data_IF_108137106676
#
_entry.id   IF_108137106676
#
_cell.length_a   1.000
_cell.length_b   1.000
_cell.length_c   1.000
_cell.angle_alpha   90.00
_cell.angle_beta   90.00
_cell.angle_gamma   90.00
#
_symmetry.space_group_name_H-M   'P 1'
#
loop_
_entity.id
_entity.type
_entity.pdbx_description
1 polymer ?
#
# COMPACT_ATOMS: atom_id res chain seq x y z
N UNK A 1 31.39 26.85 -36.41
CA UNK A 1 32.22 25.74 -35.86
C UNK A 1 32.17 24.98 -35.13
N UNK A 2 31.74 23.71 -35.78
CA UNK A 2 31.39 22.64 -35.14
C UNK A 2 32.36 21.72 -34.51
N UNK A 3 32.33 21.38 -33.36
CA UNK A 3 33.29 20.56 -32.54
C UNK A 3 32.71 19.41 -31.83
N UNK A 4 32.68 18.67 -32.70
CA UNK A 4 31.68 17.56 -32.32
C UNK A 4 32.64 15.86 -31.77
N UNK A 5 32.85 15.46 -30.29
CA UNK A 5 33.87 14.41 -30.49
C UNK A 5 33.21 13.28 -29.84
N UNK A 6 33.41 12.14 -30.86
CA UNK A 6 32.98 11.58 -30.57
C UNK A 6 33.41 10.72 -29.93
N UNK A 7 32.95 9.63 -28.81
CA UNK A 7 33.52 8.91 -27.93
C UNK A 7 32.82 7.46 -28.36
N UNK A 8 34.30 6.95 -28.86
CA UNK A 8 33.96 5.11 -29.35
C UNK A 8 34.25 4.16 -28.21
N UNK A 9 33.07 4.21 -27.93
CA UNK A 9 32.63 2.97 -27.16
C UNK A 9 32.57 1.65 -27.13
N UNK A 10 34.16 0.75 -26.68
CA UNK A 10 34.79 -0.62 -27.68
C UNK A 10 33.90 -1.23 -26.63
N UNK A 11 32.89 -2.10 -26.98
CA UNK A 11 31.96 -3.27 -25.78
C UNK A 11 32.59 -4.71 -26.25
N UNK A 12 33.04 -4.80 -25.24
CA UNK A 12 33.89 -6.37 -24.99
C UNK A 12 32.78 -7.01 -24.48
N UNK A 13 32.24 -8.29 -25.81
CA UNK A 13 31.19 -9.32 -25.03
C UNK A 13 31.93 -10.31 -24.31
N UNK A 14 31.63 -10.85 -23.59
CA UNK A 14 31.96 -11.72 -22.45
C UNK A 14 31.17 -12.96 -22.56
N UNK A 15 31.72 -13.79 -23.63
CA UNK A 15 30.65 -14.89 -23.43
C UNK A 15 30.78 -15.70 -22.30
N UNK A 16 29.79 -15.94 -21.86
CA UNK A 16 29.48 -17.11 -20.67
C UNK A 16 29.38 -18.38 -21.11
N UNK A 17 30.24 -19.34 -20.81
CA UNK A 17 29.47 -20.72 -21.35
C UNK A 17 28.48 -21.17 -20.65
N UNK A 18 26.97 -21.67 -20.91
CA UNK A 18 25.92 -22.47 -20.35
C UNK A 18 26.31 -24.17 -20.05
N UNK A 19 26.66 -23.85 -18.94
CA UNK A 19 26.92 -25.29 -18.37
C UNK A 19 25.66 -25.56 -17.76
N UNK A 20 24.91 -26.62 -18.91
CA UNK A 20 24.04 -27.60 -19.03
C UNK A 20 24.16 -28.52 -17.88
N UNK A 21 23.38 -29.11 -16.54
CA UNK A 21 23.05 -29.47 -15.51
C UNK A 21 22.05 -30.09 -15.70
N UNK A 22 22.30 -31.71 -15.75
CA UNK A 22 20.75 -32.53 -16.11
C UNK A 22 20.67 -33.22 -14.90
N UNK A 23 20.09 -33.40 -13.67
CA UNK A 23 19.84 -33.98 -12.90
C UNK A 23 19.03 -35.03 -13.15
N UNK A 24 19.48 -36.39 -12.89
CA UNK A 24 18.75 -37.56 -13.49
C UNK A 24 18.18 -37.92 -11.76
N UNK A 25 16.53 -38.21 -11.64
CA UNK A 25 15.73 -38.36 -10.53
C UNK A 25 15.47 -39.50 -10.46
N UNK A 26 16.75 -41.12 -9.98
CA UNK A 26 16.12 -42.50 -9.72
C UNK A 26 15.85 -42.33 -8.63
N UNK A 27 13.89 -43.33 -8.72
CA UNK A 27 13.63 -43.21 -7.14
C UNK A 27 14.26 -44.73 -6.82
N UNK A 28 14.56 -44.70 -5.39
CA UNK A 28 14.09 -45.75 -4.78
C UNK A 28 13.17 -45.40 -3.31
N UNK A 29 12.21 -46.25 -3.13
CA UNK A 29 11.66 -46.25 -1.51
C UNK A 29 12.52 -47.33 -0.15
N UNK A 30 12.80 -47.13 0.93
CA UNK A 30 12.57 -48.10 1.64
C UNK A 30 12.51 -47.29 3.06
N UNK A 31 12.24 -47.63 3.84
CA UNK A 31 11.50 -46.73 5.21
C UNK A 31 12.51 -47.39 5.95
N UNK A 32 13.29 -46.40 7.37
CA UNK A 32 13.57 -46.94 8.21
C UNK A 32 13.20 -45.99 9.43
N UNK A 33 12.49 -46.07 10.54
CA UNK A 33 11.49 -45.88 11.70
C UNK A 33 13.29 -45.61 12.86
N UNK A 34 13.65 -44.12 13.23
CA UNK A 34 14.19 -44.08 14.23
C UNK A 34 13.10 -43.06 14.72
N UNK A 35 12.91 -43.23 15.97
CA UNK A 35 12.87 -42.28 17.12
C UNK A 35 13.94 -41.73 17.68
N UNK A 36 13.47 -40.54 17.75
CA UNK A 36 14.43 -39.22 18.69
C UNK A 36 13.70 -38.13 19.34
N UNK A 37 13.13 -38.90 20.69
CA UNK A 37 12.51 -37.37 20.86
C UNK A 37 13.84 -36.41 21.38
N UNK A 38 13.05 -35.16 20.79
CA UNK A 38 13.97 -34.35 21.19
C UNK A 38 12.32 -33.22 21.18
N UNK A 39 12.76 -32.61 22.72
CA UNK A 39 11.69 -31.90 23.21
C UNK A 39 12.11 -30.26 22.55
N UNK A 40 11.40 -30.41 21.60
CA UNK A 40 10.63 -28.85 21.39
C UNK A 40 9.76 -28.14 21.99
N UNK A 41 10.24 -26.92 22.86
CA UNK A 41 9.48 -26.01 23.12
C UNK A 41 8.64 -25.27 22.27
N UNK A 42 7.15 -25.48 22.69
CA UNK A 42 6.49 -24.86 21.57
C UNK A 42 6.39 -23.50 21.80
N UNK A 43 7.18 -22.19 21.73
CA UNK A 43 7.22 -21.27 21.32
C UNK A 43 5.66 -21.08 20.15
N UNK A 44 4.57 -21.02 20.89
CA UNK A 44 3.44 -20.93 19.64
C UNK A 44 4.17 -19.41 19.19
N UNK A 45 4.54 -19.49 17.30
CA UNK A 45 4.79 -18.04 17.03
C UNK A 45 2.68 -17.70 16.30
N UNK A 46 2.00 -17.36 17.29
CA UNK A 46 1.13 -16.86 17.41
C UNK A 46 1.32 -16.53 15.18
N UNK A 47 0.39 -16.66 14.59
CA UNK A 47 0.12 -16.22 13.18
C UNK A 47 -0.26 -14.57 13.38
N UNK A 48 1.07 -13.67 13.05
CA UNK A 48 0.49 -12.41 12.75
C UNK A 48 -0.58 -12.55 11.53
N UNK A 49 -1.49 -12.22 11.84
CA UNK A 49 -2.74 -12.47 10.49
C UNK A 49 -2.51 -11.03 10.06
N UNK A 50 -1.83 -11.53 8.72
CA UNK A 50 -0.98 -11.07 7.69
C UNK A 50 -2.23 -10.59 6.80
N UNK A 51 -2.65 -9.38 6.36
CA UNK A 51 -3.16 -8.83 5.97
C UNK A 51 -4.98 -8.82 7.17
N UNK A 52 -5.48 -7.41 7.03
CA UNK A 52 -6.66 -7.38 7.41
C UNK A 52 -7.39 -6.83 6.77
N UNK A 53 -8.12 -8.01 5.95
CA UNK A 53 -8.44 -7.99 5.01
C UNK A 53 -9.80 -7.20 4.88
N UNK A 54 -10.00 -6.34 5.86
CA UNK A 54 -11.07 -6.10 5.71
C UNK A 54 -11.11 -4.39 5.28
N UNK A 55 -12.18 -4.69 4.31
CA UNK A 55 -11.95 -3.12 3.63
C UNK A 55 -12.84 -2.02 4.68
N UNK A 56 -12.07 -0.64 4.04
CA UNK A 56 -12.87 0.80 4.77
C UNK A 56 -14.42 0.58 4.36
N UNK A 57 -15.18 0.62 4.87
CA UNK A 57 -16.84 0.73 4.63
C UNK A 57 -16.76 1.96 3.59
N UNK A 58 -16.34 3.08 3.75
CA UNK A 58 -16.34 4.20 2.49
C UNK A 58 -15.03 4.37 1.65
N UNK A 59 -15.79 4.76 0.40
CA UNK A 59 -14.88 4.97 -0.34
C UNK A 59 -13.93 5.99 -0.35
N UNK A 60 -13.95 7.25 0.66
CA UNK A 60 -13.21 8.04 0.86
C UNK A 60 -12.66 7.83 2.49
N UNK A 61 -12.05 6.41 2.66
CA UNK A 61 -11.44 6.55 3.87
C UNK A 61 -10.05 5.87 3.47
N UNK A 62 -9.03 6.30 4.20
CA UNK A 62 -7.82 5.62 4.21
C UNK A 62 -7.52 4.59 5.04
N UNK A 63 -7.45 3.32 4.54
CA UNK A 63 -6.94 2.30 5.68
C UNK A 63 -5.35 2.93 5.78
N UNK A 64 -5.07 2.87 6.98
CA UNK A 64 -3.40 2.85 7.90
C UNK A 64 -3.20 1.57 8.04
N UNK A 65 -3.46 1.01 7.95
CA UNK A 65 -2.87 -0.83 7.36
C UNK A 65 -1.87 -0.74 6.40
N UNK A 66 -2.44 0.06 5.24
CA UNK A 66 -2.15 -0.47 4.04
C UNK A 66 -1.26 0.79 3.37
N UNK A 67 -0.13 -0.29 2.10
CA UNK A 67 0.69 1.63 1.64
C UNK A 67 0.40 1.01 0.08
N UNK A 68 -0.26 2.22 -0.75
CA UNK A 68 -0.55 2.36 -1.78
C UNK A 68 -1.43 3.96 -2.31
N UNK A 69 -1.84 3.54 -3.49
CA UNK A 69 -2.45 4.87 -3.72
C UNK A 69 -3.88 4.92 -3.50
N UNK A 70 -4.28 7.06 -2.94
CA UNK A 70 -5.51 6.86 -2.79
C UNK A 70 -6.02 8.21 -3.25
N UNK A 71 -7.34 7.71 -4.00
CA UNK A 71 -7.84 9.21 -4.89
C UNK A 71 -9.21 9.64 -3.71
N UNK A 72 -9.56 11.08 -4.17
CA UNK A 72 -10.64 11.18 -3.45
C UNK A 72 -10.99 12.58 -4.53
N UNK A 73 -12.27 12.91 -4.56
CA UNK A 73 -12.79 13.89 -4.71
C UNK A 73 -12.82 15.44 -3.72
N UNK A 74 -13.44 15.15 -2.92
CA UNK A 74 -13.33 16.18 -1.98
C UNK A 74 -12.73 16.18 -0.23
N UNK A 75 -11.90 17.10 0.05
CA UNK A 75 -11.11 16.93 1.14
C UNK A 75 -11.91 16.45 2.19
N UNK A 76 -13.39 17.13 2.52
CA UNK A 76 -14.36 17.23 3.61
C UNK A 76 -14.57 15.40 4.00
N UNK A 77 -14.45 14.22 3.07
CA UNK A 77 -14.65 13.43 2.76
C UNK A 77 -14.12 12.60 3.31
N UNK A 78 -12.71 12.64 3.32
CA UNK A 78 -11.41 12.15 3.41
C UNK A 78 -10.95 11.92 5.24
N UNK A 79 -11.59 10.80 5.24
CA UNK A 79 -10.97 10.19 6.75
C UNK A 79 -9.89 9.27 6.80
N UNK A 80 -9.17 8.38 7.99
CA UNK A 80 -8.88 7.71 8.03
C UNK A 80 -9.24 6.45 8.70
N UNK A 81 -9.20 5.36 8.31
CA UNK A 81 -10.00 4.51 8.96
C UNK A 81 -9.19 3.35 10.12
N UNK A 82 -9.35 2.63 10.79
CA UNK A 82 -8.61 1.09 11.26
C UNK A 82 -10.17 0.30 11.24
N UNK A 83 -9.27 -1.06 11.17
CA UNK A 83 -10.21 -2.09 11.76
C UNK A 83 -10.60 -2.12 13.30
N UNK A 84 -9.54 -2.48 13.92
CA UNK A 84 -9.50 -2.99 15.28
C UNK A 84 -9.11 -1.89 16.40
N UNK A 85 -10.36 -1.55 17.10
CA UNK A 85 -10.56 -0.47 17.70
C UNK A 85 -10.31 -1.04 19.26
N UNK A 86 -9.91 -2.30 19.82
CA UNK A 86 -9.66 -2.43 20.75
C UNK A 86 -9.08 -1.87 22.12
N UNK A 87 -8.29 -1.26 21.32
CA UNK A 87 -7.19 -0.30 21.78
C UNK A 87 -7.40 1.51 21.27
N UNK A 88 -6.62 2.15 22.13
CA UNK A 88 -6.28 3.50 21.86
C UNK A 88 -4.87 3.58 21.20
N UNK A 89 -4.73 4.33 19.86
CA UNK A 89 -3.59 4.39 19.03
C UNK A 89 -3.28 5.71 18.76
N UNK A 90 -1.98 6.05 18.77
CA UNK A 90 -0.87 7.35 17.99
C UNK A 90 -0.61 6.58 17.04
N UNK A 91 -1.25 7.97 16.44
CA UNK A 91 -1.07 7.68 14.63
C UNK A 91 -0.25 8.79 14.15
N UNK A 92 0.89 8.88 13.76
CA UNK A 92 1.93 9.80 13.41
C UNK A 92 1.79 10.21 11.64
N UNK A 93 1.22 11.31 11.54
CA UNK A 93 0.89 11.63 9.80
C UNK A 93 2.47 12.60 9.30
N UNK A 94 3.31 12.18 7.99
CA UNK A 94 4.43 13.07 7.58
C UNK A 94 4.47 13.09 6.19
N UNK A 95 4.58 14.39 6.31
CA UNK A 95 5.27 14.54 4.55
C UNK A 95 6.17 14.15 4.47
N UNK A 96 5.92 13.13 3.00
CA UNK A 96 7.39 12.44 2.25
C UNK A 96 8.23 13.05 1.91
N UNK A 97 7.89 14.10 1.28
CA UNK A 97 8.64 15.77 0.66
C UNK A 97 9.26 16.33 1.70
N UNK A 98 8.95 16.69 2.68
CA UNK A 98 8.79 16.92 3.86
C UNK A 98 9.06 16.54 5.15
N UNK A 99 9.94 15.75 6.09
CA UNK A 99 9.95 15.28 7.31
C UNK A 99 9.80 15.56 8.38
N UNK A 100 10.12 16.65 8.83
CA UNK A 100 10.10 18.03 9.79
C UNK A 100 8.68 17.89 9.73
N UNK A 101 7.64 18.02 8.96
CA UNK A 101 6.24 18.26 8.60
C UNK A 101 5.54 17.05 9.40
N UNK A 102 5.32 17.05 10.39
CA UNK A 102 4.17 16.03 11.21
C UNK A 102 3.35 16.58 12.04
N UNK A 103 2.81 15.67 12.25
CA UNK A 103 1.57 15.88 12.96
C UNK A 103 1.26 14.78 13.61
N UNK A 104 1.07 14.46 15.06
CA UNK A 104 0.51 13.25 16.08
C UNK A 104 -1.00 13.36 16.55
N UNK A 105 -1.84 12.41 16.04
CA UNK A 105 -3.19 11.97 16.53
C UNK A 105 -3.54 11.06 17.65
N UNK A 106 -4.21 11.04 18.32
CA UNK A 106 -4.59 10.66 19.16
C UNK A 106 -6.26 9.83 18.76
N UNK A 107 -6.14 8.36 18.87
CA UNK A 107 -7.38 7.63 18.10
C UNK A 107 -7.78 6.94 19.15
N UNK A 108 -9.05 7.76 19.77
CA UNK A 108 -9.58 6.72 21.11
C UNK A 108 -9.96 5.13 20.74
N UNK A 109 -10.38 4.37 21.41
CA UNK A 109 -10.56 3.18 21.36
C UNK A 109 -12.48 3.34 20.82
N UNK A 110 -12.78 1.95 20.26
CA UNK A 110 -13.99 1.86 19.70
C UNK A 110 -14.75 3.00 18.52
N UNK A 111 -13.79 4.03 18.41
CA UNK A 111 -13.62 4.48 16.91
C UNK A 111 -12.40 4.43 16.06
N UNK A 112 -13.63 3.66 14.44
CA UNK A 112 -12.92 3.12 13.81
C UNK A 112 -12.59 4.28 12.52
N UNK A 113 -13.34 5.96 12.70
CA UNK A 113 -12.58 6.56 11.86
C UNK A 113 -11.60 7.92 12.64
N UNK A 114 -11.41 8.46 11.92
CA UNK A 114 -10.64 9.86 12.54
C UNK A 114 -10.11 11.05 11.29
N UNK A 115 -10.91 11.92 11.96
CA UNK A 115 -10.85 13.00 10.34
C UNK A 115 -9.55 13.53 9.79
N UNK A 116 -9.17 13.57 8.78
CA UNK A 116 -7.89 13.92 8.53
C UNK A 116 -7.58 15.43 8.89
N UNK A 117 -6.45 15.57 9.33
CA UNK A 117 -6.07 16.81 9.87
C UNK A 117 -5.56 17.84 8.87
N UNK A 118 -6.48 18.19 7.83
CA UNK A 118 -6.57 18.88 6.98
C UNK A 118 -5.79 20.58 7.35
N UNK A 119 -5.47 21.39 8.10
CA UNK A 119 -4.57 22.55 9.18
C UNK A 119 -4.02 22.39 8.85
N UNK A 120 -2.96 20.83 9.23
CA UNK A 120 -1.32 20.89 9.08
C UNK A 120 -0.60 19.83 7.36
N UNK A 121 -2.11 19.19 7.17
CA UNK A 121 -1.90 18.70 5.73
C UNK A 121 -3.21 18.66 4.94
N UNK A 122 -3.04 19.73 4.34
CA UNK A 122 -4.23 20.48 3.64
C UNK A 122 -4.14 19.44 2.42
N UNK A 123 -5.50 18.87 1.85
CA UNK A 123 -5.29 18.20 0.46
C UNK A 123 -5.78 19.13 -0.24
N UNK A 124 -4.64 19.98 -1.36
CA UNK A 124 -5.29 21.02 -2.23
C UNK A 124 -5.22 20.44 -3.48
N UNK A 125 -4.19 19.40 -3.78
CA UNK A 125 -3.24 19.52 -4.57
C UNK A 125 -2.74 18.07 -4.85
N UNK A 126 -3.11 17.75 -6.44
CA UNK A 126 -2.48 16.58 -6.67
C UNK A 126 -1.48 15.82 -6.47
N UNK A 127 -1.00 14.00 -6.64
CA UNK A 127 0.19 13.61 -6.16
C UNK A 127 1.09 14.19 -5.29
N UNK A 128 0.00 13.64 -3.93
CA UNK A 128 1.14 14.31 -2.77
C UNK A 128 1.28 13.13 -2.11
N UNK A 129 1.94 13.07 -1.06
CA UNK A 129 2.41 11.60 -0.31
C UNK A 129 3.17 11.66 0.92
N UNK A 130 2.51 10.92 1.59
CA UNK A 130 2.46 11.14 2.94
C UNK A 130 2.92 9.56 3.65
N UNK A 131 3.57 9.42 4.36
CA UNK A 131 3.97 8.34 5.61
C UNK A 131 2.58 8.32 6.91
N UNK A 132 1.88 7.31 7.11
CA UNK A 132 1.35 7.32 8.09
C UNK A 132 1.73 5.97 9.08
N UNK A 133 1.97 6.22 10.11
CA UNK A 133 2.70 5.30 10.73
C UNK A 133 1.72 4.44 12.38
N UNK A 134 1.44 3.92 12.50
CA UNK A 134 0.55 3.30 13.37
C UNK A 134 1.56 1.96 14.31
N UNK A 135 1.54 2.44 15.25
CA UNK A 135 2.59 1.54 16.25
C UNK A 135 3.88 0.85 15.43
N UNK A 136 4.55 2.52 15.16
CA UNK A 136 6.16 2.07 14.54
C UNK A 136 5.99 1.66 13.60
N UNK A 137 5.18 1.36 12.83
CA UNK A 137 5.18 0.43 11.29
C UNK A 137 4.37 2.28 10.31
N UNK A 138 5.26 2.43 9.30
CA UNK A 138 5.35 3.28 8.58
C UNK A 138 4.48 3.06 7.36
N UNK A 139 3.66 3.57 6.89
CA UNK A 139 2.39 3.36 5.33
C UNK A 139 3.06 3.95 4.33
N UNK A 140 3.22 4.43 2.93
CA UNK A 140 3.48 5.49 1.86
C UNK A 140 2.59 5.54 1.48
N UNK A 141 1.45 6.36 1.44
CA UNK A 141 0.07 6.71 0.50
C UNK A 141 0.50 7.57 -0.09
N UNK A 142 0.21 7.17 -1.09
CA UNK A 142 0.56 8.50 -2.36
C UNK A 142 -1.27 8.70 -2.88
N UNK A 143 -1.69 10.10 -2.48
CA UNK A 143 -3.37 10.80 -2.53
C UNK A 143 -2.96 11.22 -4.03
N UNK A 144 -3.58 11.30 -4.60
CA UNK A 144 -4.60 11.33 -5.98
C UNK A 144 -5.89 12.25 -5.75
N UNK A 145 -5.56 13.79 -6.56
CA UNK A 145 -6.93 14.43 -6.40
C UNK A 145 -7.16 14.49 -7.43
N UNK A 146 -9.06 13.46 -7.61
CA UNK A 146 -10.19 13.91 -8.63
C UNK A 146 -9.73 15.46 -9.71
N UNK A 147 -9.75 15.23 -10.64
CA UNK A 147 -9.76 16.45 -11.36
C UNK A 147 -11.43 17.10 -11.20
N UNK A 148 -11.23 17.91 -11.24
CA UNK A 148 -13.06 18.93 -11.07
C UNK A 148 -13.90 18.69 -12.06
N UNK A 149 -13.42 18.56 -13.18
CA UNK A 149 -13.74 17.95 -14.30
C UNK A 149 -14.78 16.54 -14.17
N UNK A 150 -14.26 15.66 -13.54
CA UNK A 150 -14.83 14.34 -13.35
C UNK A 150 -15.81 14.65 -12.11
N UNK A 151 -15.86 15.67 -11.55
CA UNK A 151 -16.76 15.51 -10.21
C UNK A 151 -17.98 14.97 -10.44
N UNK A 152 -18.52 15.61 -11.60
CA UNK A 152 -20.00 15.60 -11.71
C UNK A 152 -19.83 14.44 -13.28
N UNK A 153 -18.79 13.65 -13.26
CA UNK A 153 -18.54 12.92 -14.63
C UNK A 153 -19.58 11.04 -13.79
N UNK A 154 -19.80 10.28 -14.83
CA UNK A 154 -20.07 9.09 -14.38
C UNK A 154 -19.48 8.37 -13.99
N UNK A 155 -19.64 6.93 -12.59
CA UNK A 155 -19.18 6.36 -11.93
C UNK A 155 -18.19 6.21 -12.77
N UNK A 156 -18.57 5.25 -13.70
CA UNK A 156 -17.48 4.68 -15.15
C UNK A 156 -16.40 5.37 -15.29
N UNK A 157 -16.42 7.24 -15.52
CA UNK A 157 -15.87 7.72 -15.90
C UNK A 157 -14.74 7.79 -14.79
N UNK A 158 -15.11 8.49 -13.61
CA UNK A 158 -14.18 8.47 -12.15
C UNK A 158 -13.81 7.48 -12.10
N UNK A 159 -14.36 5.99 -12.06
CA UNK A 159 -13.69 4.83 -11.61
C UNK A 159 -12.44 4.65 -12.62
N UNK A 160 -12.59 4.94 -14.27
CA UNK A 160 -11.70 4.58 -15.17
C UNK A 160 -10.26 5.34 -14.79
N UNK A 161 -10.91 6.38 -14.34
CA UNK A 161 -9.53 7.42 -14.02
C UNK A 161 -8.87 7.01 -12.33
N UNK A 162 -9.47 6.57 -12.09
CA UNK A 162 -8.68 5.98 -10.57
C UNK A 162 -8.03 4.59 -10.96
N UNK A 163 -8.72 4.03 -11.38
CA UNK A 163 -7.52 2.79 -11.90
C UNK A 163 -6.49 2.87 -13.23
N UNK A 164 -6.64 4.26 -13.76
CA UNK A 164 -5.35 5.12 -14.06
C UNK A 164 -4.28 5.53 -13.06
N UNK A 165 -4.40 5.74 -12.05
CA UNK A 165 -4.31 6.26 -11.13
C UNK A 165 -3.46 5.43 -9.91
N UNK A 166 -4.03 3.91 -9.97
CA UNK A 166 -3.17 3.22 -9.38
C UNK A 166 -4.77 3.10 -8.37
N UNK A 167 -5.54 3.60 -7.98
CA UNK A 167 -6.79 3.22 -6.87
C UNK A 167 -7.56 2.52 -7.31
N UNK A 168 -7.36 1.18 -8.08
CA UNK A 168 -8.41 0.20 -8.46
C UNK A 168 -9.00 -0.32 -7.85
N UNK A 169 -8.70 -0.31 -6.27
CA UNK A 169 -10.00 -0.77 -5.29
C UNK A 169 -11.14 0.30 -5.02
N UNK A 170 -10.35 1.30 -4.84
CA UNK A 170 -11.17 2.37 -4.46
C UNK A 170 -12.49 2.52 -5.87
N UNK A 171 -11.94 2.80 -7.05
CA UNK A 171 -12.85 2.30 -8.44
C UNK A 171 -14.11 1.29 -8.17
N UNK A 172 -13.73 -0.16 -8.06
CA UNK A 172 -14.35 -0.56 -7.66
C UNK A 172 -15.36 -0.89 -7.03
N UNK A 173 -15.12 -0.14 -5.64
CA UNK A 173 -15.98 0.47 -4.70
C UNK A 173 -17.14 1.30 -5.53
N UNK A 174 -16.52 1.93 -5.78
CA UNK A 174 -17.46 3.29 -6.61
C UNK A 174 -18.62 2.55 -7.27
N UNK A 175 -18.07 1.97 -8.51
CA UNK A 175 -19.04 1.07 -9.05
C UNK A 175 -20.14 0.09 -8.70
N UNK A 176 -20.07 -0.07 -7.71
CA UNK A 176 -20.99 -1.32 -6.94
C UNK A 176 -21.55 -0.59 -5.99
N UNK A 177 -20.55 0.55 -5.80
CA UNK A 177 -21.94 1.73 -5.14
C UNK A 177 -23.26 2.19 -5.94
N UNK A 178 -23.00 2.37 -7.48
CA UNK A 178 -23.47 2.93 -7.98
C UNK A 178 -24.83 2.36 -8.67
N UNK A 179 -24.03 1.03 -8.98
CA UNK A 179 -24.86 -0.01 -9.55
C UNK A 179 -26.48 -0.81 -8.04
N UNK A 180 -26.27 -0.32 -7.25
CA UNK A 180 -27.13 -0.63 -5.86
C UNK A 180 -27.93 0.72 -5.58
N UNK A 181 -27.73 2.02 -5.64
CA UNK A 181 -28.15 3.57 -5.48
C UNK A 181 -29.58 3.43 -6.91
#
# INVERSE_FOLDING_TARGET
MFNIKIVLLSTAITLIPFVSYSAEINGNSSQAENAISSDVGQQSLRPRKRSNTSLPPSLWSINVYEAGDFCYNKTEYVNLWRADTSEPVKITIQSQNNPQQEVILRWPTHQTTLTWPNTQFPLSEDNLAYIIQVNDIGRLINIHRLPEQLNNASATEQAKWMQQKGCARQAEMLLNTDINS
#
